data_IF_434222049299
#
_entry.id   IF_434222049299
#
_cell.length_a   1.000
_cell.length_b   1.000
_cell.length_c   1.000
_cell.angle_alpha   90.00
_cell.angle_beta   90.00
_cell.angle_gamma   90.00
#
_symmetry.space_group_name_H-M   'P 1'
#
loop_
_entity.id
_entity.type
_entity.pdbx_description
1 polymer ?
#
# COMPACT_ATOMS: atom_id res chain seq x y z
N UNK A 1 16.15 17.15 -33.38
CA UNK A 1 16.25 15.59 -32.98
C UNK A 1 16.53 15.80 -31.15
N UNK A 2 15.86 16.10 -30.64
CA UNK A 2 16.08 15.75 -29.62
C UNK A 2 16.83 14.77 -28.42
N UNK A 3 18.06 15.15 -28.48
CA UNK A 3 18.87 13.90 -27.41
C UNK A 3 18.15 14.10 -25.79
N UNK A 4 17.46 13.25 -25.84
CA UNK A 4 17.32 12.72 -24.52
C UNK A 4 18.65 12.26 -23.34
N UNK A 5 19.19 12.78 -22.28
CA UNK A 5 20.17 12.66 -22.13
C UNK A 5 20.34 11.13 -21.36
N UNK A 6 21.33 10.38 -21.95
CA UNK A 6 21.05 9.25 -21.78
C UNK A 6 22.33 8.90 -20.55
N UNK A 7 21.36 8.73 -19.26
CA UNK A 7 21.74 8.43 -18.10
C UNK A 7 22.22 6.66 -18.27
N UNK A 8 24.07 7.00 -18.25
CA UNK A 8 24.60 5.29 -18.46
C UNK A 8 24.50 4.72 -17.12
N UNK A 9 23.20 3.91 -16.36
CA UNK A 9 23.44 2.91 -15.74
C UNK A 9 24.70 1.81 -15.47
N UNK A 10 25.27 2.15 -14.97
CA UNK A 10 26.39 0.84 -14.23
C UNK A 10 25.28 -0.11 -13.84
N UNK A 11 25.55 -1.73 -14.78
CA UNK A 11 24.64 -2.57 -14.57
C UNK A 11 25.55 -3.47 -13.55
N UNK A 12 25.52 -2.95 -12.46
CA UNK A 12 25.33 -3.28 -10.94
C UNK A 12 24.79 -4.64 -10.93
N UNK A 13 24.95 -5.70 -10.14
CA UNK A 13 24.33 -6.92 -10.01
C UNK A 13 23.42 -6.92 -9.32
N UNK A 14 22.41 -6.31 -9.14
CA UNK A 14 21.10 -6.13 -8.39
C UNK A 14 19.83 -5.38 -9.41
N UNK A 15 19.00 -5.97 -10.09
CA UNK A 15 18.11 -5.76 -11.21
C UNK A 15 17.00 -5.45 -10.77
N UNK A 16 16.79 -3.95 -9.80
CA UNK A 16 15.64 -3.21 -9.64
C UNK A 16 15.43 -2.73 -10.03
N UNK A 17 13.93 -1.98 -10.94
CA UNK A 17 13.95 -1.30 -11.90
C UNK A 17 12.23 -0.01 -11.38
N UNK A 18 12.63 1.15 -11.27
CA UNK A 18 11.18 1.69 -10.91
C UNK A 18 10.59 2.49 -12.46
N UNK A 19 9.37 1.95 -12.69
CA UNK A 19 8.97 2.53 -13.62
C UNK A 19 7.63 3.31 -13.64
N UNK A 20 7.82 4.51 -14.42
CA UNK A 20 7.02 5.58 -13.80
C UNK A 20 6.02 5.62 -15.49
N UNK A 21 4.96 5.38 -15.26
CA UNK A 21 4.26 5.37 -16.62
C UNK A 21 2.77 7.09 -16.21
N UNK A 22 2.87 7.87 -17.25
CA UNK A 22 2.07 9.13 -17.50
C UNK A 22 1.68 9.42 -18.19
N UNK A 23 0.72 10.74 -18.10
CA UNK A 23 0.92 11.79 -19.04
C UNK A 23 1.78 12.87 -18.95
N UNK A 24 2.71 13.36 -20.23
CA UNK A 24 3.29 14.98 -20.05
C UNK A 24 2.96 15.73 -21.43
N UNK A 25 2.28 16.63 -20.91
CA UNK A 25 1.31 17.82 -21.73
C UNK A 25 0.20 16.64 -22.79
N UNK A 26 -0.38 15.97 -21.71
CA UNK A 26 -1.44 15.08 -22.43
C UNK A 26 -0.52 14.24 -23.53
N UNK A 27 0.29 13.61 -23.42
CA UNK A 27 1.10 12.77 -24.62
C UNK A 27 1.38 11.16 -23.51
N UNK A 28 1.00 10.20 -23.84
CA UNK A 28 1.65 8.61 -23.06
C UNK A 28 3.36 9.25 -22.82
N UNK A 29 3.39 8.98 -21.73
CA UNK A 29 5.03 9.04 -21.26
C UNK A 29 5.46 7.49 -20.46
N UNK A 30 6.87 7.08 -20.57
CA UNK A 30 7.28 5.62 -19.66
C UNK A 30 8.95 5.92 -19.18
N UNK A 31 9.11 5.87 -18.45
CA UNK A 31 10.18 6.08 -18.12
C UNK A 31 10.74 4.72 -16.90
N UNK A 32 11.86 4.32 -17.20
CA UNK A 32 12.62 3.55 -16.52
C UNK A 32 14.05 3.53 -15.79
N UNK A 33 13.89 3.25 -14.49
CA UNK A 33 15.53 4.10 -13.87
C UNK A 33 15.54 2.73 -12.96
N UNK A 34 16.85 1.97 -13.50
CA UNK A 34 17.43 1.43 -12.73
C UNK A 34 18.33 1.72 -11.81
N UNK A 35 18.17 0.69 -10.25
CA UNK A 35 19.14 1.09 -9.03
C UNK A 35 19.43 -0.57 -8.42
N UNK A 36 20.41 -0.28 -7.93
CA UNK A 36 20.79 -1.65 -6.61
C UNK A 36 20.26 -1.40 -5.89
N UNK A 37 19.16 -1.99 -5.50
CA UNK A 37 18.82 -2.53 -3.41
C UNK A 37 19.07 -2.99 -2.77
N UNK A 38 20.09 -3.57 -3.42
CA UNK A 38 21.00 -4.77 -1.98
C UNK A 38 21.73 -3.84 -1.06
N UNK A 39 22.04 -2.58 -1.26
CA UNK A 39 22.91 -2.19 -0.10
C UNK A 39 21.79 -2.27 1.01
N UNK A 40 20.62 -1.33 0.64
CA UNK A 40 19.61 -1.34 1.65
C UNK A 40 18.98 -2.50 2.02
N UNK A 41 19.10 -3.81 1.91
CA UNK A 41 18.34 -5.11 2.23
C UNK A 41 19.20 -5.68 3.13
N UNK A 42 20.46 -5.49 2.83
CA UNK A 42 21.82 -6.06 4.57
C UNK A 42 21.56 -5.47 5.63
N UNK A 43 20.68 -6.48 6.43
CA UNK A 43 20.09 -5.55 7.80
C UNK A 43 18.70 -5.61 8.23
N UNK A 44 17.51 -5.51 7.41
CA UNK A 44 16.44 -5.78 7.55
C UNK A 44 15.89 -7.30 8.50
N UNK A 45 16.26 -7.99 8.12
CA UNK A 45 15.75 -9.55 8.08
C UNK A 45 15.47 -9.55 10.02
N UNK A 46 16.85 -8.74 11.16
CA UNK A 46 16.35 -9.03 11.85
C UNK A 46 15.31 -7.92 12.30
N UNK A 47 14.78 -7.18 12.07
CA UNK A 47 13.81 -6.18 12.48
C UNK A 47 12.01 -6.24 11.59
N UNK A 48 12.42 -6.95 10.83
CA UNK A 48 11.21 -7.47 9.87
C UNK A 48 10.32 -8.54 11.55
N UNK A 49 10.61 -9.08 11.91
CA UNK A 49 9.77 -9.78 13.20
C UNK A 49 9.42 -8.97 14.07
N UNK A 50 9.93 -7.97 14.50
CA UNK A 50 9.76 -6.91 15.27
C UNK A 50 8.47 -5.83 15.12
N UNK A 51 8.98 -5.57 13.51
CA UNK A 51 7.72 -4.79 13.19
C UNK A 51 6.45 -5.90 12.32
N UNK A 52 6.46 -6.91 12.14
CA UNK A 52 5.12 -8.46 11.81
C UNK A 52 5.22 -8.12 13.18
N UNK A 53 5.26 -8.04 14.40
CA UNK A 53 4.93 -7.84 15.97
C UNK A 53 3.71 -6.60 15.75
N UNK A 54 4.29 -5.16 15.69
CA UNK A 54 3.70 -3.67 15.91
C UNK A 54 2.55 -3.84 14.87
N UNK A 55 2.56 -4.52 13.51
CA UNK A 55 1.56 -4.03 12.42
C UNK A 55 0.32 -5.21 13.37
N UNK A 56 0.49 -6.44 13.54
CA UNK A 56 -0.15 -7.21 13.94
C UNK A 56 -1.17 -6.51 14.65
N UNK A 57 -1.05 -5.94 15.80
CA UNK A 57 -1.88 -5.68 17.36
C UNK A 57 -2.32 -4.17 16.19
N UNK A 58 -1.57 -3.39 15.91
CA UNK A 58 -2.64 -2.60 14.89
C UNK A 58 -3.82 -2.98 14.25
N UNK A 59 -3.59 -4.06 13.62
CA UNK A 59 -4.52 -4.89 12.39
C UNK A 59 -5.51 -5.14 13.36
N UNK A 60 -5.71 -6.15 14.82
CA UNK A 60 -6.10 -6.79 15.80
C UNK A 60 -7.35 -5.48 16.31
N UNK A 61 -6.20 -4.49 16.53
CA UNK A 61 -7.22 -3.36 17.29
C UNK A 61 -8.41 -2.85 16.47
N UNK A 62 -8.41 -2.39 14.73
CA UNK A 62 -8.71 -2.34 13.88
C UNK A 62 -9.63 -2.93 13.65
N UNK A 63 -9.73 -4.44 13.39
CA UNK A 63 -10.50 -5.37 13.10
C UNK A 63 -11.48 -5.74 14.44
N UNK A 64 -11.00 -5.53 15.64
CA UNK A 64 -11.76 -5.44 16.65
C UNK A 64 -12.53 -4.59 16.89
N UNK A 65 -12.21 -3.16 16.44
CA UNK A 65 -13.43 -1.82 16.08
C UNK A 65 -14.22 -2.17 14.83
N UNK A 66 -13.97 -2.67 14.00
CA UNK A 66 -14.88 -3.07 12.85
C UNK A 66 -15.89 -3.45 13.52
N UNK A 67 -15.78 -5.00 14.16
CA UNK A 67 -16.95 -5.91 14.63
C UNK A 67 -17.56 -5.25 15.07
N UNK A 68 -17.25 -4.80 16.15
CA UNK A 68 -17.90 -3.85 17.44
C UNK A 68 -18.82 -2.43 16.82
N UNK A 69 -18.37 -1.86 15.60
CA UNK A 69 -19.53 -0.88 15.04
C UNK A 69 -20.04 -1.87 14.46
N UNK A 70 -19.85 -2.86 13.69
CA UNK A 70 -21.07 -3.56 12.82
C UNK A 70 -21.94 -3.80 13.74
N UNK A 71 -21.56 -4.25 15.16
CA UNK A 71 -22.83 -4.76 15.85
C UNK A 71 -23.70 -4.00 16.78
N UNK A 72 -22.78 -2.36 16.67
CA UNK A 72 -23.49 -1.11 17.34
C UNK A 72 -24.35 -0.65 15.99
N UNK A 73 -24.35 -0.92 14.96
CA UNK A 73 -24.85 -0.57 13.70
C UNK A 73 -26.37 -1.72 13.40
N UNK A 74 -25.72 -2.95 13.71
CA UNK A 74 -26.73 -3.83 13.44
C UNK A 74 -28.54 -3.52 14.73
N UNK A 75 -27.82 -3.27 15.88
CA UNK A 75 -28.44 -3.03 16.88
C UNK A 75 -29.65 -1.50 17.01
N UNK A 76 -28.54 -0.51 15.87
CA UNK A 76 -29.52 1.18 15.81
C UNK A 76 -30.19 0.12 14.59
N UNK A 77 -30.52 -0.35 13.53
CA UNK A 77 -31.11 -0.97 12.82
C UNK A 77 -32.68 -1.93 13.38
N UNK A 78 -32.29 -2.80 14.16
CA UNK A 78 -33.10 -3.93 15.04
C UNK A 78 -33.94 -2.80 15.52
N UNK A 79 -33.35 -1.84 16.24
CA UNK A 79 -35.13 -0.96 16.96
C UNK A 79 -35.94 -0.26 15.69
N UNK A 80 -35.11 -0.44 14.18
CA UNK A 80 -36.29 0.54 13.45
C UNK A 80 -37.12 -0.46 12.65
N UNK A 81 -36.76 -1.84 12.86
CA UNK A 81 -38.00 -2.81 12.56
C UNK A 81 -38.73 -3.60 13.11
N UNK A 82 -38.95 -3.01 14.90
CA UNK A 82 -39.97 -2.80 15.86
C UNK A 82 -41.00 -2.05 15.40
N UNK A 83 -41.22 -1.04 14.98
CA UNK A 83 -42.21 -0.14 14.60
C UNK A 83 -42.47 0.23 12.92
N UNK A 84 -42.27 -1.01 12.16
CA UNK A 84 -43.08 -1.65 11.27
C UNK A 84 -44.24 -2.33 11.20
N UNK A 85 -44.94 -2.90 12.58
CA UNK A 85 -46.06 -3.60 12.14
C UNK A 85 -46.72 -3.15 12.97
N UNK A 86 -47.55 -1.76 13.27
CA UNK A 86 -48.70 -1.33 13.42
C UNK A 86 -49.27 -0.28 12.26
N UNK A 87 -50.27 -1.03 11.39
CA UNK A 87 -51.21 -0.99 10.47
C UNK A 87 -51.35 -1.08 9.04
#
# INVERSE_FOLDING_TARGET
DPHAPEFKASHGKGDCKAVITGLLCGKPMRWEVAFDIQPYLKGREREEKVHEDLWNETFHHLAGCSIIQDFEHMADKECEIEHGKEL
#
